data_IF_606021751866
#
_entry.id   IF_606021751866
#
_cell.length_a   1.000
_cell.length_b   1.000
_cell.length_c   1.000
_cell.angle_alpha   90.00
_cell.angle_beta   90.00
_cell.angle_gamma   90.00
#
_symmetry.space_group_name_H-M   'P 1'
#
loop_
_entity.id
_entity.type
_entity.pdbx_description
1 polymer ?
#
# COMPACT_ATOMS: atom_id res chain seq x y z
N UNK A 1 -30.28 -4.21 -13.84
CA UNK A 1 -30.57 -5.56 -13.22
C UNK A 1 -29.06 -5.40 -12.23
N UNK A 2 -29.17 -5.71 -10.92
CA UNK A 2 -28.68 -5.66 -9.77
C UNK A 2 -27.86 -6.68 -9.88
N UNK A 3 -26.42 -6.60 -9.77
CA UNK A 3 -25.77 -7.94 -9.40
C UNK A 3 -25.91 -8.44 -8.26
N UNK A 4 -26.08 -9.84 -7.93
CA UNK A 4 -26.37 -10.30 -6.43
C UNK A 4 -25.28 -10.85 -6.03
N UNK A 5 -24.03 -10.31 -6.50
CA UNK A 5 -22.40 -10.66 -5.65
C UNK A 5 -22.25 -10.05 -4.77
N UNK A 6 -21.53 -10.43 -4.03
CA UNK A 6 -20.85 -10.23 -2.86
C UNK A 6 -19.31 -9.61 -3.41
N UNK A 7 -19.03 -8.29 -2.45
CA UNK A 7 -17.99 -7.79 -2.60
C UNK A 7 -16.77 -8.36 -2.75
N UNK A 8 -15.40 -8.81 -3.01
CA UNK A 8 -14.17 -8.93 -2.23
C UNK A 8 -13.47 -7.57 -1.94
N UNK A 9 -12.87 -7.66 -1.30
CA UNK A 9 -11.64 -6.21 -1.50
C UNK A 9 -10.80 -6.04 -2.92
N UNK A 10 -10.52 -7.02 -3.27
CA UNK A 10 -10.31 -7.50 -5.36
C UNK A 10 -11.21 -6.09 -5.65
N UNK A 11 -12.90 -6.35 -5.94
CA UNK A 11 -14.01 -5.92 -6.71
C UNK A 11 -13.74 -4.16 -5.82
N UNK A 12 -13.78 -4.02 -4.28
CA UNK A 12 -13.19 -2.57 -4.00
C UNK A 12 -11.97 -2.04 -5.05
N UNK A 13 -11.17 -2.67 -4.65
CA UNK A 13 -9.76 -2.00 -5.44
C UNK A 13 -10.02 -1.47 -7.01
N UNK A 14 -10.69 -2.87 -7.34
CA UNK A 14 -11.10 -2.50 -8.89
C UNK A 14 -12.23 -1.69 -9.33
N UNK A 15 -13.09 -1.22 -8.63
CA UNK A 15 -13.95 -0.51 -8.35
C UNK A 15 -13.27 1.01 -8.16
N UNK A 16 -12.96 1.04 -7.72
CA UNK A 16 -11.65 2.26 -7.01
C UNK A 16 -10.75 2.87 -8.24
N UNK A 17 -10.11 2.07 -8.58
CA UNK A 17 -8.94 2.58 -9.88
C UNK A 17 -9.99 2.47 -11.18
N UNK A 18 -11.09 1.96 -11.44
CA UNK A 18 -11.62 2.23 -13.12
C UNK A 18 -12.90 3.04 -13.12
N UNK A 19 -13.54 3.27 -12.17
CA UNK A 19 -14.78 3.90 -11.98
C UNK A 19 -15.08 5.34 -12.96
N UNK A 20 -13.84 5.94 -12.47
CA UNK A 20 -13.54 7.40 -13.37
C UNK A 20 -13.22 7.05 -14.64
N UNK A 21 -12.23 6.55 -15.36
CA UNK A 21 -12.09 5.67 -16.28
C UNK A 21 -12.73 5.01 -17.18
N UNK A 22 -13.79 4.62 -16.70
CA UNK A 22 -14.68 4.41 -17.35
C UNK A 22 -16.02 5.05 -17.89
N UNK A 23 -15.90 6.07 -17.35
CA UNK A 23 -16.94 7.07 -17.31
C UNK A 23 -18.13 6.25 -16.38
N UNK A 24 -17.91 5.91 -15.93
CA UNK A 24 -19.55 5.97 -14.90
C UNK A 24 -19.51 6.73 -13.74
N UNK A 25 -20.93 6.96 -13.72
CA UNK A 25 -22.03 8.33 -13.07
C UNK A 25 -21.40 7.79 -11.41
N UNK A 26 -20.16 8.03 -10.76
CA UNK A 26 -19.45 8.33 -9.66
C UNK A 26 -20.61 8.06 -8.29
N UNK A 27 -21.78 9.06 -8.62
CA UNK A 27 -22.51 8.73 -7.36
C UNK A 27 -23.15 7.82 -7.63
N UNK A 28 -23.60 7.26 -8.80
CA UNK A 28 -24.12 5.41 -8.42
C UNK A 28 -23.96 4.64 -7.63
N UNK A 29 -22.53 4.06 -8.22
CA UNK A 29 -20.78 3.49 -7.79
C UNK A 29 -21.52 3.62 -6.07
N UNK A 30 -21.11 4.94 -6.04
CA UNK A 30 -21.25 5.30 -4.05
C UNK A 30 -22.35 4.71 -3.29
N UNK A 31 -23.28 4.83 -4.14
CA UNK A 31 -24.75 4.42 -3.65
C UNK A 31 -24.71 2.94 -3.33
N UNK A 32 -24.33 2.22 -4.71
CA UNK A 32 -23.87 0.37 -4.84
C UNK A 32 -22.97 0.24 -3.74
N UNK A 33 -22.09 1.00 -2.92
CA UNK A 33 -20.77 0.63 -2.47
C UNK A 33 -21.91 0.52 -0.91
N UNK A 34 -22.11 1.61 -0.74
CA UNK A 34 -23.19 1.60 0.59
C UNK A 34 -24.46 0.97 0.58
N UNK A 35 -25.14 0.36 -0.27
CA UNK A 35 -25.82 -0.84 -0.28
C UNK A 35 -24.76 -2.28 -0.08
N UNK A 36 -23.88 -3.03 -0.81
CA UNK A 36 -23.09 -3.85 -0.53
C UNK A 36 -23.12 -3.63 1.46
N UNK A 37 -22.41 -2.69 1.72
CA UNK A 37 -22.23 -2.43 3.15
C UNK A 37 -23.70 -2.81 4.13
N UNK A 38 -25.03 -2.15 4.17
CA UNK A 38 -25.98 -2.12 4.27
C UNK A 38 -26.61 -3.38 4.48
N UNK A 39 -26.11 -4.46 3.24
CA UNK A 39 -27.03 -5.26 3.21
C UNK A 39 -25.75 -6.91 3.56
N UNK A 40 -24.82 -6.28 4.43
CA UNK A 40 -23.62 -7.33 4.48
C UNK A 40 -22.88 -8.05 3.20
N UNK A 41 -23.16 -7.56 2.40
CA UNK A 41 -22.75 -8.14 0.72
C UNK A 41 -21.12 -7.57 0.97
N UNK A 42 -20.39 -7.68 1.63
CA UNK A 42 -18.73 -7.88 1.87
C UNK A 42 -18.12 -9.33 1.97
N UNK A 43 -17.10 -9.67 1.37
CA UNK A 43 -16.39 -11.22 1.56
C UNK A 43 -15.89 -10.64 2.89
N UNK A 44 -15.33 -10.05 3.05
CA UNK A 44 -14.73 -9.56 4.54
C UNK A 44 -15.50 -8.55 5.06
N UNK A 45 -16.28 -8.30 6.07
CA UNK A 45 -17.08 -7.55 6.98
C UNK A 45 -16.04 -6.41 7.73
N UNK A 46 -14.27 -6.84 7.57
CA UNK A 46 -13.44 -5.50 7.96
C UNK A 46 -13.67 -4.96 7.02
N UNK A 47 -13.91 -5.07 5.84
CA UNK A 47 -13.77 -4.14 4.63
C UNK A 47 -14.39 -3.58 4.51
N UNK A 48 -15.93 -2.98 5.59
CA UNK A 48 -16.57 -1.81 5.48
C UNK A 48 -16.55 -0.43 5.70
N UNK A 49 -15.44 -0.17 6.50
CA UNK A 49 -14.57 1.35 6.59
C UNK A 49 -14.02 1.24 5.24
N UNK A 50 -13.30 0.49 4.52
CA UNK A 50 -12.60 0.38 3.28
C UNK A 50 -13.82 1.17 2.20
N UNK A 51 -14.51 0.13 2.04
CA UNK A 51 -16.13 0.28 1.27
C UNK A 51 -16.63 1.57 1.45
N UNK A 52 -16.71 2.59 2.80
CA UNK A 52 -17.23 3.14 2.75
C UNK A 52 -16.72 4.42 2.38
N UNK A 53 -15.54 4.85 2.99
CA UNK A 53 -13.85 5.50 2.18
C UNK A 53 -14.24 5.53 1.00
N UNK A 54 -14.27 4.58 0.13
CA UNK A 54 -14.48 4.51 -1.08
C UNK A 54 -15.65 5.50 -1.79
N UNK A 55 -17.03 4.77 -0.90
CA UNK A 55 -18.03 5.76 -1.53
C UNK A 55 -17.96 7.12 -1.23
N UNK A 56 -17.12 7.32 0.07
CA UNK A 56 -17.23 8.73 0.38
C UNK A 56 -16.41 9.54 -0.73
N UNK A 57 -15.42 8.64 -1.48
CA UNK A 57 -14.33 9.55 -2.57
C UNK A 57 -15.25 9.59 -3.88
N UNK A 58 -15.78 8.51 -4.18
CA UNK A 58 -16.74 8.74 -5.43
C UNK A 58 -17.92 9.47 -5.44
N UNK A 59 -18.50 9.72 -3.77
CA UNK A 59 -19.99 11.21 -3.53
C UNK A 59 -19.33 11.98 -4.09
N UNK A 60 -17.82 12.48 -3.51
CA UNK A 60 -17.37 13.58 -3.32
C UNK A 60 -16.79 14.35 -4.75
N UNK A 61 -16.40 13.33 -5.31
CA UNK A 61 -16.20 13.12 -6.70
C UNK A 61 -17.30 13.82 -7.96
N UNK A 62 -18.55 12.34 -7.84
CA UNK A 62 -19.89 13.40 -8.01
C UNK A 62 -20.31 14.67 -7.50
N UNK A 63 -19.32 15.63 -6.80
CA UNK A 63 -20.30 16.89 -6.04
C UNK A 63 -21.43 16.71 -5.26
N UNK A 64 -21.11 15.45 -4.34
CA UNK A 64 -22.19 15.07 -3.28
C UNK A 64 -21.42 15.21 -1.89
N UNK A 65 -20.75 16.29 -1.45
CA UNK A 65 -19.99 16.63 -0.38
C UNK A 65 -21.08 15.72 0.96
N UNK A 66 -22.48 16.18 0.91
CA UNK A 66 -23.15 15.94 2.04
C UNK A 66 -23.47 14.34 2.32
N UNK A 67 -23.62 13.51 1.40
CA UNK A 67 -23.01 12.09 1.38
C UNK A 67 -21.87 11.90 1.81
N UNK A 68 -21.11 12.39 1.18
CA UNK A 68 -19.75 12.03 1.36
C UNK A 68 -19.34 11.81 2.66
N UNK A 69 -19.39 12.87 3.67
CA UNK A 69 -19.29 13.57 4.95
C UNK A 69 -19.75 12.12 5.52
N UNK A 70 -21.51 11.43 5.67
CA UNK A 70 -22.20 11.13 5.96
C UNK A 70 -21.73 9.33 5.83
N UNK A 71 -21.05 9.39 4.58
CA UNK A 71 -20.14 7.79 4.58
C UNK A 71 -19.00 7.71 5.14
N UNK A 72 -18.10 8.57 5.44
CA UNK A 72 -16.90 8.20 6.10
C UNK A 72 -17.03 8.41 7.56
N UNK A 73 -17.83 9.18 8.10
CA UNK A 73 -18.56 9.51 9.47
C UNK A 73 -18.75 7.66 10.02
N UNK A 74 -19.97 7.01 9.14
CA UNK A 74 -20.04 5.99 9.23
C UNK A 74 -18.44 5.07 9.14
N UNK A 75 -17.65 4.77 8.27
CA UNK A 75 -16.44 4.70 8.79
C UNK A 75 -15.53 4.94 9.25
N UNK A 76 -15.35 6.00 10.15
CA UNK A 76 -14.60 5.91 11.32
C UNK A 76 -15.68 5.48 12.79
N UNK A 77 -16.85 5.09 12.49
CA UNK A 77 -17.36 4.55 13.31
C UNK A 77 -17.00 2.97 13.18
N UNK A 78 -17.13 2.73 12.24
CA UNK A 78 -17.08 1.09 11.91
C UNK A 78 -15.36 1.03 12.64
N UNK A 79 -14.56 1.72 12.68
CA UNK A 79 -13.25 1.25 12.32
C UNK A 79 -12.79 1.11 14.28
N UNK A 80 -13.65 1.69 15.35
CA UNK A 80 -13.33 2.04 16.36
C UNK A 80 -13.45 0.40 17.13
N UNK A 81 -14.00 -0.44 16.61
CA UNK A 81 -14.36 -2.02 17.03
C UNK A 81 -13.51 -2.57 16.22
N UNK A 82 -12.26 -2.46 15.43
CA UNK A 82 -11.38 -3.45 15.12
C UNK A 82 -9.75 -3.00 16.19
N UNK A 83 -9.36 -4.14 16.14
CA UNK A 83 -7.98 -4.21 16.70
C UNK A 83 -6.95 -3.81 15.73
N UNK A 84 -6.99 -3.70 14.50
CA UNK A 84 -6.19 -3.85 13.52
C UNK A 84 -6.02 -2.83 12.36
N UNK A 85 -6.18 -1.48 13.54
CA UNK A 85 -6.78 0.02 13.36
C UNK A 85 -5.69 0.57 12.47
N UNK A 86 -5.50 0.30 10.86
CA UNK A 86 -4.53 0.89 9.75
C UNK A 86 -5.23 1.48 8.92
N UNK A 87 -6.99 1.59 9.09
CA UNK A 87 -7.58 2.43 8.04
C UNK A 87 -8.30 3.56 8.76
N UNK A 88 -7.87 3.77 10.22
CA UNK A 88 -8.68 4.63 11.07
C UNK A 88 -7.89 5.95 10.62
N UNK A 89 -7.30 6.24 10.25
CA UNK A 89 -6.20 7.54 9.90
C UNK A 89 -6.71 7.96 8.97
N UNK A 90 -6.35 7.41 7.84
CA UNK A 90 -7.24 7.53 6.68
C UNK A 90 -8.59 8.30 6.35
N UNK A 91 -9.51 7.57 7.21
CA UNK A 91 -10.70 7.97 7.30
C UNK A 91 -11.07 9.36 7.98
N UNK A 92 -10.12 9.54 9.01
CA UNK A 92 -10.42 10.45 9.99
C UNK A 92 -9.45 11.65 8.75
N UNK A 93 -9.06 11.51 8.29
CA UNK A 93 -8.20 12.48 7.51
C UNK A 93 -9.23 13.26 6.32
N UNK A 94 -9.63 11.91 5.62
CA UNK A 94 -10.87 12.05 4.53
C UNK A 94 -11.82 12.92 5.11
N UNK A 95 -11.78 12.91 6.36
CA UNK A 95 -13.11 13.49 6.84
C UNK A 95 -13.03 14.51 7.21
N UNK A 96 -11.46 14.91 7.67
CA UNK A 96 -11.14 16.68 7.67
C UNK A 96 -10.88 17.46 6.24
N UNK A 97 -11.18 16.52 5.45
CA UNK A 97 -10.88 17.28 3.85
C UNK A 97 -12.36 17.73 3.08
N UNK A 98 -13.28 16.64 3.44
CA UNK A 98 -15.06 16.68 2.96
C UNK A 98 -15.10 18.20 4.58
N UNK A 99 -15.11 17.70 5.59
CA UNK A 99 -15.28 18.93 6.78
C UNK A 99 -14.88 20.23 5.79
N UNK A 100 -13.55 20.64 5.70
CA UNK A 100 -13.07 21.91 4.52
C UNK A 100 -13.69 22.15 3.72
N UNK A 101 -13.77 21.41 2.34
CA UNK A 101 -14.65 21.60 1.41
C UNK A 101 -16.26 21.94 1.63
N UNK A 102 -16.53 21.96 2.96
CA UNK A 102 -18.12 22.20 3.27
C UNK A 102 -18.02 23.92 4.12
N UNK A 103 -16.32 24.30 4.01
CA UNK A 103 -16.84 25.03 4.62
C UNK A 103 -16.83 25.70 5.95
N UNK A 104 -16.45 24.13 6.61
CA UNK A 104 -16.26 23.63 7.95
C UNK A 104 -15.28 23.72 8.30
N UNK A 105 -14.35 24.86 8.70
CA UNK A 105 -12.86 25.05 8.41
C UNK A 105 -12.01 24.48 9.72
N UNK A 106 -12.80 25.30 11.09
CA UNK A 106 -12.25 25.08 12.18
C UNK A 106 -12.66 23.27 12.66
N UNK A 107 -13.67 22.94 12.37
CA UNK A 107 -13.93 21.45 12.52
C UNK A 107 -13.04 20.52 11.88
N UNK A 108 -12.56 20.91 10.51
CA UNK A 108 -11.69 20.34 9.55
C UNK A 108 -10.25 20.55 10.31
N UNK A 109 -9.34 21.27 10.83
CA UNK A 109 -8.17 21.87 11.79
C UNK A 109 -8.45 20.79 12.86
N UNK A 110 -9.21 20.83 13.54
CA UNK A 110 -9.54 19.98 14.95
C UNK A 110 -9.31 18.64 14.84
N UNK A 111 -10.27 18.05 13.80
CA UNK A 111 -9.97 16.81 13.50
C UNK A 111 -8.60 16.25 12.65
N UNK A 112 -7.75 17.37 11.88
CA UNK A 112 -6.88 16.77 11.50
C UNK A 112 -6.05 16.79 12.41
N UNK A 113 -6.02 17.78 13.42
CA UNK A 113 -4.93 17.88 14.34
C UNK A 113 -4.55 16.91 15.47
N UNK A 114 -6.06 16.74 15.78
CA UNK A 114 -6.11 15.02 16.28
C UNK A 114 -5.14 13.70 15.96
N UNK A 115 -4.88 13.68 14.96
CA UNK A 115 -4.13 13.07 13.94
C UNK A 115 -2.66 13.23 13.89
N UNK A 116 -2.24 14.30 14.44
CA UNK A 116 -0.63 14.83 14.21
C UNK A 116 -0.18 13.73 15.06
N UNK A 117 0.01 13.28 16.47
CA UNK A 117 0.82 12.31 17.34
C UNK A 117 0.95 10.81 16.38
N UNK A 118 -0.06 10.19 15.31
CA UNK A 118 -0.11 9.73 14.39
C UNK A 118 1.18 9.73 13.22
N UNK A 119 2.07 10.94 12.97
CA UNK A 119 3.10 10.87 12.46
C UNK A 119 4.33 9.93 12.43
N UNK A 120 4.55 9.91 14.33
CA UNK A 120 5.40 9.29 14.91
C UNK A 120 5.49 8.19 14.86
N UNK A 121 4.53 7.20 14.82
CA UNK A 121 3.89 6.37 15.26
C UNK A 121 2.94 5.32 14.08
N UNK A 122 2.56 5.71 12.73
CA UNK A 122 1.98 4.96 11.86
C UNK A 122 2.14 5.61 10.20
N UNK A 123 3.43 4.76 9.60
CA UNK A 123 4.30 5.35 8.78
C UNK A 123 3.03 5.19 7.55
N UNK A 124 1.82 5.35 7.43
CA UNK A 124 1.01 5.93 6.80
C UNK A 124 0.66 6.80 6.88
N UNK A 125 0.70 7.47 8.10
CA UNK A 125 0.25 8.89 8.20
C UNK A 125 0.77 10.16 7.67
N UNK A 126 1.98 9.53 7.79
CA UNK A 126 3.08 10.65 6.83
C UNK A 126 2.47 10.92 5.18
N UNK A 127 1.32 10.47 4.82
CA UNK A 127 0.86 10.31 3.72
C UNK A 127 -0.50 10.99 3.49
N UNK A 128 -1.14 10.17 4.85
CA UNK A 128 -2.79 10.97 4.62
C UNK A 128 -2.62 12.14 5.25
N UNK A 129 -1.61 12.55 6.61
CA UNK A 129 -1.78 13.84 7.15
C UNK A 129 -1.56 14.67 6.42
N UNK A 130 -0.78 14.74 5.13
CA UNK A 130 0.04 15.45 4.29
C UNK A 130 -1.06 15.99 3.74
N UNK A 131 -1.59 14.90 2.26
CA UNK A 131 -2.48 14.96 1.66
C UNK A 131 -3.77 15.39 1.97
N UNK A 132 -4.04 15.57 3.09
CA UNK A 132 -5.48 16.27 3.82
C UNK A 132 -4.80 17.69 3.86
N UNK A 133 -3.70 18.26 4.26
CA UNK A 133 -3.13 19.54 4.18
C UNK A 133 -3.06 20.28 3.24
N UNK A 134 -2.49 19.74 1.68
CA UNK A 134 -2.39 20.04 0.80
C UNK A 134 -3.87 20.36 0.02
N UNK A 135 -4.51 19.53 0.11
CA UNK A 135 -6.45 19.46 0.36
C UNK A 135 -7.09 20.82 0.58
N UNK A 136 -6.20 21.49 2.05
CA UNK A 136 -6.79 22.53 2.67
C UNK A 136 -5.88 23.38 2.29
N UNK A 137 -4.89 23.77 1.30
CA UNK A 137 -4.07 24.76 1.02
C UNK A 137 -3.45 24.97 2.07
N UNK A 138 -2.36 23.97 2.57
CA UNK A 138 -2.03 24.01 3.66
C UNK A 138 -0.44 23.20 3.72
N UNK A 139 0.43 23.75 2.89
CA UNK A 139 1.57 22.84 2.35
C UNK A 139 2.31 23.29 3.08
N UNK A 140 2.55 24.27 3.64
CA UNK A 140 3.56 25.27 4.67
C UNK A 140 3.40 24.71 5.81
N UNK A 141 1.90 24.22 6.33
CA UNK A 141 2.00 23.38 7.39
C UNK A 141 2.13 22.28 7.62
N UNK A 142 2.02 21.43 6.40
CA UNK A 142 2.47 20.12 5.92
C UNK A 142 3.88 19.70 6.27
N UNK A 143 4.46 20.75 5.60
CA UNK A 143 5.99 20.41 5.70
C UNK A 143 6.94 21.09 7.28
N UNK A 144 6.16 21.89 8.31
CA UNK A 144 6.95 22.03 9.55
C UNK A 144 6.20 20.76 10.51
N UNK A 145 5.00 20.23 10.05
CA UNK A 145 4.64 18.81 10.95
C UNK A 145 5.61 17.99 10.68
N UNK A 146 5.67 17.58 9.63
CA UNK A 146 6.97 16.76 9.12
C UNK A 146 8.20 17.15 9.20
N UNK A 147 8.82 18.00 9.76
CA UNK A 147 10.26 18.40 9.74
C UNK A 147 10.09 18.08 11.79
N UNK A 148 9.17 18.56 12.00
CA UNK A 148 8.61 18.32 13.46
C UNK A 148 8.73 16.19 14.29
N UNK A 149 8.24 16.20 13.08
CA UNK A 149 7.63 14.72 13.30
C UNK A 149 9.25 13.87 13.08
N UNK A 150 10.08 14.45 12.01
CA UNK A 150 11.11 13.79 11.71
C UNK A 150 12.16 14.39 12.63
N UNK A 151 12.47 15.55 13.26
CA UNK A 151 13.54 15.91 13.80
C UNK A 151 13.04 14.66 15.47
N UNK A 152 11.97 14.77 15.93
CA UNK A 152 11.50 13.71 17.14
C UNK A 152 11.87 12.24 16.94
N UNK A 153 12.06 12.11 15.71
CA UNK A 153 11.94 10.25 15.00
C UNK A 153 13.49 9.75 14.84
N UNK A 154 14.68 11.24 14.79
CA UNK A 154 15.64 10.56 14.63
C UNK A 154 15.84 10.04 16.19
N UNK A 155 16.94 9.36 15.82
CA UNK A 155 17.75 8.47 17.15
C UNK A 155 18.36 9.36 17.59
N UNK A 156 18.68 9.94 18.68
CA UNK A 156 19.51 10.61 19.40
C UNK A 156 20.74 9.82 20.38
N UNK A 157 21.66 9.59 19.10
CA UNK A 157 22.89 9.32 19.36
C UNK A 157 23.12 7.92 20.37
N UNK A 158 22.76 7.24 19.75
CA UNK A 158 23.24 5.72 20.48
C UNK A 158 24.01 5.21 19.42
N UNK A 159 24.87 5.79 18.32
CA UNK A 159 24.58 4.58 17.42
C UNK A 159 25.81 3.69 17.47
N UNK A 160 25.73 3.16 18.59
CA UNK A 160 27.13 1.61 18.95
C UNK A 160 25.79 0.68 19.61
N UNK A 161 24.97 0.67 19.09
CA UNK A 161 24.18 -0.71 19.36
C UNK A 161 23.31 -1.09 18.01
N UNK A 162 23.98 -2.16 17.41
CA UNK A 162 23.49 -3.49 16.35
C UNK A 162 21.94 -3.50 16.86
N UNK A 163 20.76 -2.68 16.19
CA UNK A 163 19.08 -2.78 15.96
C UNK A 163 19.03 -4.46 16.58
N UNK A 164 18.98 -4.50 17.59
CA UNK A 164 18.63 -6.38 18.19
C UNK A 164 17.00 -6.27 17.30
N UNK A 165 17.71 -7.67 16.33
CA UNK A 165 16.54 -8.02 15.03
C UNK A 165 15.29 -8.39 16.09
N UNK A 166 14.37 -7.86 16.37
CA UNK A 166 13.12 -8.12 16.54
C UNK A 166 12.36 -7.06 16.19
N UNK A 167 10.90 -7.94 16.16
CA UNK A 167 10.14 -6.75 15.48
C UNK A 167 9.53 -5.46 15.81
N UNK A 168 10.04 -4.94 17.25
CA UNK A 168 9.70 -3.67 17.43
C UNK A 168 10.85 -2.23 16.84
N UNK A 169 11.67 -2.92 16.10
CA UNK A 169 12.99 -1.77 15.84
C UNK A 169 12.56 -1.78 14.05
N UNK A 170 11.51 -2.38 13.57
CA UNK A 170 11.02 -2.13 12.02
C UNK A 170 10.01 -1.19 11.89
N UNK A 171 9.15 -0.83 12.76
CA UNK A 171 8.01 0.27 12.73
C UNK A 171 8.27 1.74 12.88
N UNK A 172 9.82 2.00 13.54
CA UNK A 172 11.00 3.32 13.72
C UNK A 172 11.04 3.92 12.62
N UNK A 173 11.58 2.81 11.47
CA UNK A 173 12.50 2.82 10.36
C UNK A 173 11.66 2.98 9.01
N UNK A 174 10.21 2.41 9.18
CA UNK A 174 9.35 2.64 8.17
C UNK A 174 8.88 4.22 8.44
N UNK A 175 8.72 4.99 10.18
CA UNK A 175 7.81 5.90 10.30
C UNK A 175 8.29 6.64 9.28
N UNK A 176 10.49 6.58 10.00
CA UNK A 176 11.15 7.58 9.86
C UNK A 176 11.26 7.88 8.17
N UNK A 177 11.56 6.76 7.37
CA UNK A 177 11.41 7.10 5.89
C UNK A 177 10.43 7.83 5.17
N UNK A 178 8.89 6.95 5.85
CA UNK A 178 7.73 7.54 5.13
C UNK A 178 7.75 9.28 5.75
N UNK A 179 8.61 9.69 6.88
CA UNK A 179 8.44 11.41 7.20
C UNK A 179 9.38 11.88 6.11
N UNK A 180 10.97 11.13 5.32
CA UNK A 180 11.86 11.78 5.09
C UNK A 180 10.96 12.41 3.84
N UNK A 181 10.10 11.08 2.93
CA UNK A 181 9.70 11.15 1.50
C UNK A 181 8.87 12.17 1.58
N UNK A 182 7.90 11.75 2.33
CA UNK A 182 7.12 12.81 2.14
C UNK A 182 7.21 14.92 2.78
N UNK A 183 8.38 14.60 3.43
CA UNK A 183 8.93 16.35 3.54
C UNK A 183 9.40 16.81 2.55
N UNK A 184 10.65 15.66 1.76
CA UNK A 184 10.96 16.04 0.58
C UNK A 184 10.45 16.32 -0.96
N UNK A 185 8.99 15.85 -1.09
CA UNK A 185 8.25 15.66 -1.74
C UNK A 185 7.23 16.91 -1.79
N UNK A 186 6.95 17.80 -0.09
CA UNK A 186 6.43 19.17 0.32
C UNK A 186 7.34 20.17 -0.31
N UNK A 187 8.74 19.70 0.15
CA UNK A 187 9.62 21.17 0.26
C UNK A 187 9.57 21.23 -1.67
N UNK A 188 9.72 20.42 -2.51
CA UNK A 188 9.93 20.73 -3.78
C UNK A 188 8.62 21.09 -4.28
N UNK A 189 7.54 20.76 -3.61
CA UNK A 189 6.20 21.64 -3.73
C UNK A 189 5.79 22.86 -3.36
N UNK A 190 6.64 23.52 -2.80
CA UNK A 190 7.27 24.90 -1.84
C UNK A 190 8.63 25.30 -2.88
N UNK A 191 8.99 24.84 -3.59
CA UNK A 191 10.37 24.97 -4.23
C UNK A 191 11.76 25.88 -3.38
N UNK A 192 11.61 25.03 -1.85
CA UNK A 192 12.45 25.36 -0.80
C UNK A 192 13.96 24.66 -1.07
N UNK A 193 14.80 24.99 -0.82
CA UNK A 193 16.42 24.53 -0.94
C UNK A 193 16.57 23.29 -0.14
N UNK A 194 17.06 22.62 -0.91
CA UNK A 194 16.98 21.05 -0.36
C UNK A 194 18.15 21.53 1.25
N UNK A 195 17.93 20.54 1.85
CA UNK A 195 19.03 20.05 2.72
C UNK A 195 19.79 18.86 3.26
N UNK A 196 20.18 18.59 4.09
CA UNK A 196 20.10 17.40 4.15
C UNK A 196 19.11 15.87 4.58
N UNK A 197 18.33 16.20 4.99
CA UNK A 197 17.20 15.36 4.61
C UNK A 197 16.72 15.22 3.61
N UNK A 198 16.33 16.42 2.71
CA UNK A 198 16.44 16.10 1.21
C UNK A 198 17.18 15.36 0.82
N UNK A 199 18.30 15.37 0.79
CA UNK A 199 19.70 14.40 -0.25
C UNK A 199 19.69 13.32 0.64
N UNK A 200 19.67 13.14 1.56
CA UNK A 200 19.35 11.38 2.40
C UNK A 200 17.85 10.55 1.86
N UNK A 201 16.61 11.54 1.53
CA UNK A 201 15.44 10.99 0.77
C UNK A 201 16.04 10.50 -0.32
N UNK A 202 16.42 11.01 -1.55
CA UNK A 202 17.37 10.60 -2.92
C UNK A 202 18.11 9.61 -2.53
N UNK A 203 19.24 10.02 -1.54
CA UNK A 203 19.86 8.38 -1.56
C UNK A 203 19.61 7.42 -1.32
N UNK A 204 18.07 7.11 -0.46
CA UNK A 204 17.61 6.02 0.13
C UNK A 204 16.06 5.67 -1.13
N UNK A 205 15.86 6.84 -1.91
CA UNK A 205 15.56 6.68 -2.88
C UNK A 205 16.01 5.99 -4.13
N UNK A 206 17.48 6.21 -4.34
CA UNK A 206 17.94 5.59 -5.55
C UNK A 206 18.35 4.46 -4.97
N UNK A 207 18.56 4.09 -3.58
CA UNK A 207 18.98 2.84 -3.39
C UNK A 207 17.84 1.87 -3.51
N UNK A 208 16.64 2.08 -3.40
CA UNK A 208 15.53 1.60 -3.62
C UNK A 208 14.84 1.31 -4.95
N UNK A 209 15.33 1.98 -5.97
CA UNK A 209 14.68 2.28 -7.59
C UNK A 209 16.30 1.85 -8.28
N UNK A 210 17.52 1.29 -7.57
CA UNK A 210 18.37 1.13 -8.55
C UNK A 210 18.15 -0.13 -9.54
N UNK A 211 18.89 -0.36 -10.60
CA UNK A 211 18.74 -1.73 -11.24
C UNK A 211 19.39 -3.02 -10.60
N UNK A 212 18.61 -3.96 -10.54
CA UNK A 212 18.68 -5.17 -10.15
C UNK A 212 20.00 -6.19 -10.66
N UNK A 213 21.24 -5.58 -10.79
CA UNK A 213 22.19 -6.18 -11.23
C UNK A 213 23.07 -6.53 -9.89
N UNK A 214 23.01 -6.33 -8.80
CA UNK A 214 23.96 -6.89 -7.67
C UNK A 214 23.56 -6.29 -6.45
N UNK A 215 23.23 -7.95 -5.37
CA UNK A 215 23.26 -7.63 -4.00
C UNK A 215 21.53 -7.19 -3.65
N UNK A 216 20.59 -7.77 -4.04
CA UNK A 216 19.60 -7.67 -3.54
C UNK A 216 18.48 -9.07 -3.10
N UNK A 217 17.48 -8.62 -2.47
CA UNK A 217 16.57 -9.82 -2.62
C UNK A 217 15.25 -9.55 -3.15
N UNK A 218 14.82 -10.97 -3.54
CA UNK A 218 13.53 -10.82 -5.09
C UNK A 218 12.95 -12.21 -4.89
N UNK A 219 11.73 -11.85 -4.61
CA UNK A 219 10.57 -12.50 -4.33
C UNK A 219 10.09 -12.81 -5.31
N UNK A 220 9.97 -14.81 -5.87
CA UNK A 220 9.41 -14.77 -7.22
C UNK A 220 7.55 -14.93 -6.88
N UNK A 221 7.03 -14.35 -8.14
CA UNK A 221 5.70 -14.10 -8.17
C UNK A 221 5.60 -14.90 -9.37
N UNK A 222 4.28 -15.82 -9.27
CA UNK A 222 3.56 -15.69 -10.84
C UNK A 222 2.51 -15.12 -10.61
N UNK A 223 2.48 -14.67 -12.32
CA UNK A 223 1.08 -13.73 -12.90
C UNK A 223 0.18 -14.33 -13.00
N UNK A 224 -1.20 -13.76 -12.71
CA UNK A 224 -2.44 -14.75 -12.89
C UNK A 224 -2.15 -15.77 -13.65
N UNK A 225 -2.44 -15.96 -14.86
CA UNK A 225 -1.84 -16.96 -15.96
C UNK A 225 -1.61 -17.61 -15.69
N UNK A 226 0.07 -17.55 -15.49
CA UNK A 226 1.20 -18.61 -14.67
C UNK A 226 0.62 -19.04 -13.73
N UNK A 227 0.42 -18.65 -12.55
CA UNK A 227 -0.32 -18.94 -11.39
C UNK A 227 -1.90 -20.28 -11.85
N UNK A 228 -2.68 -19.80 -12.76
CA UNK A 228 -3.39 -20.78 -13.07
C UNK A 228 -2.67 -21.88 -13.81
N UNK A 229 -1.77 -21.79 -14.77
CA UNK A 229 -0.65 -22.83 -15.23
C UNK A 229 -0.59 -23.59 -14.12
N UNK A 230 0.76 -23.06 -13.32
CA UNK A 230 1.55 -23.61 -12.08
C UNK A 230 0.61 -24.09 -11.66
N UNK A 231 -0.79 -24.23 -11.17
CA UNK A 231 -1.69 -25.30 -10.24
C UNK A 231 -2.35 -26.30 -11.15
N UNK A 232 -2.32 -25.98 -12.17
CA UNK A 232 -3.07 -27.30 -13.63
C UNK A 232 -1.83 -28.52 -13.24
N UNK A 233 -0.86 -27.87 -13.20
CA UNK A 233 0.61 -28.35 -13.94
C UNK A 233 1.54 -29.03 -12.51
N UNK A 234 1.64 -28.70 -11.64
CA UNK A 234 2.02 -29.05 -10.42
C UNK A 234 1.05 -28.52 -8.89
N UNK A 235 0.07 -29.31 -8.92
CA UNK A 235 -0.43 -28.72 -7.67
C UNK A 235 -0.10 -28.84 -6.33
N UNK A 236 1.10 -29.57 -6.14
CA UNK A 236 1.49 -29.66 -5.06
C UNK A 236 2.08 -27.84 -4.38
N UNK A 237 2.51 -27.63 -5.47
CA UNK A 237 3.29 -26.06 -5.55
C UNK A 237 2.45 -25.19 -4.34
N UNK A 238 1.06 -25.47 -4.59
CA UNK A 238 0.30 -24.85 -3.97
C UNK A 238 0.12 -24.95 -2.33
N UNK A 239 0.89 -25.82 -1.55
CA UNK A 239 1.32 -25.61 -0.67
C UNK A 239 2.14 -24.39 -0.06
N UNK A 240 3.13 -23.78 -1.01
CA UNK A 240 3.99 -23.25 -0.70
C UNK A 240 3.08 -21.62 -2.20
N UNK A 241 2.74 -21.56 -2.34
CA UNK A 241 2.37 -20.46 -3.26
C UNK A 241 0.95 -20.30 -2.89
N UNK A 242 0.33 -21.05 -1.93
CA UNK A 242 -1.15 -20.90 -1.84
C UNK A 242 -2.04 -21.63 -2.26
N UNK A 243 -3.18 -21.48 -2.03
CA UNK A 243 -4.19 -21.77 -2.82
C UNK A 243 -4.82 -21.52 -3.36
N UNK A 244 -5.04 -19.88 -3.99
CA UNK A 244 -5.08 -19.25 -4.78
C UNK A 244 -4.53 -17.76 -4.60
N UNK A 245 -4.66 -17.00 -5.86
CA UNK A 245 -4.11 -15.94 -6.57
C UNK A 245 -3.81 -15.00 -5.25
N UNK A 246 -5.00 -14.96 -4.35
CA UNK A 246 -5.03 -14.07 -3.46
C UNK A 246 -3.77 -13.89 -2.38
N UNK A 247 -4.10 -15.20 -1.86
CA UNK A 247 -3.28 -16.03 -0.92
C UNK A 247 -1.56 -15.65 -1.94
N UNK A 248 -1.43 -16.01 -2.60
CA UNK A 248 -0.02 -16.23 -3.33
C UNK A 248 0.24 -14.85 -3.28
N UNK A 249 -0.41 -13.48 -3.55
CA UNK A 249 -0.57 -12.12 -3.72
C UNK A 249 0.33 -11.57 -2.14
N UNK A 250 -0.41 -12.44 -1.10
CA UNK A 250 -0.18 -11.65 0.12
C UNK A 250 0.74 -12.60 0.71
N UNK A 251 0.95 -13.94 0.05
CA UNK A 251 2.65 -14.48 0.70
C UNK A 251 3.67 -13.70 0.13
N UNK A 252 3.40 -13.49 -1.16
CA UNK A 252 4.31 -12.24 -1.71
C UNK A 252 5.02 -11.24 -0.99
N UNK A 253 3.80 -10.54 -0.93
CA UNK A 253 3.60 -9.18 0.00
C UNK A 253 3.99 -9.19 1.25
N UNK A 254 3.64 -10.08 1.78
CA UNK A 254 4.25 -10.15 3.41
C UNK A 254 5.53 -10.72 3.54
N UNK A 255 6.11 -11.23 2.61
CA UNK A 255 7.87 -11.98 2.75
C UNK A 255 8.27 -10.45 2.26
N UNK A 256 8.38 -9.79 1.63
CA UNK A 256 8.98 -8.63 1.07
C UNK A 256 8.80 -7.87 2.49
N UNK A 257 7.43 -7.40 2.69
CA UNK A 257 7.39 -6.37 4.17
C UNK A 257 8.30 -7.13 4.97
N UNK A 258 8.50 -8.34 5.17
CA UNK A 258 9.12 -9.42 6.38
C UNK A 258 10.90 -8.85 6.04
N UNK A 259 11.09 -9.03 5.02
CA UNK A 259 12.72 -8.89 4.59
C UNK A 259 12.88 -7.44 4.45
N UNK A 260 11.77 -6.25 4.24
CA UNK A 260 12.03 -4.72 4.22
C UNK A 260 12.27 -4.54 6.20
N UNK A 261 11.06 -5.30 6.71
CA UNK A 261 10.97 -5.03 7.98
C UNK A 261 12.84 -5.11 8.46
N UNK A 262 13.41 -6.73 8.21
CA UNK A 262 14.39 -7.09 8.44
C UNK A 262 15.79 -6.68 8.15
N UNK A 263 15.52 -5.31 7.12
CA UNK A 263 16.25 -3.86 7.02
C UNK A 263 16.88 -4.11 5.24
N UNK A 264 16.50 -5.58 4.64
CA UNK A 264 16.89 -5.60 3.15
C UNK A 264 16.57 -4.26 2.63
N UNK A 265 17.82 -3.72 2.21
CA UNK A 265 17.97 -2.30 1.79
C UNK A 265 17.21 -2.44 0.25
N UNK A 266 16.98 -3.48 -0.74
CA UNK A 266 16.73 -4.03 -2.35
C UNK A 266 15.53 -5.04 -2.38
N UNK A 267 14.55 -4.75 -2.67
CA UNK A 267 13.71 -5.62 -2.83
C UNK A 267 12.73 -5.31 -4.15
N UNK A 268 12.54 -6.84 -4.69
CA UNK A 268 12.11 -6.83 -5.64
C UNK A 268 11.02 -8.28 -6.12
N UNK A 269 10.10 -7.65 -7.11
CA UNK A 269 9.14 -9.13 -7.19
C UNK A 269 9.65 -9.92 -8.54
N UNK A 270 10.28 -10.73 -9.18
CA UNK A 270 10.65 -11.42 -9.78
C UNK A 270 9.41 -12.15 -10.81
N UNK A 271 8.86 -11.44 -11.92
CA UNK A 271 7.93 -12.44 -12.46
C UNK A 271 8.34 -13.61 -13.37
N UNK A 272 7.47 -14.45 -12.76
CA UNK A 272 8.13 -15.86 -13.10
C UNK A 272 6.97 -16.52 -14.24
N UNK A 273 7.64 -17.55 -15.41
CA UNK A 273 6.85 -18.11 -16.22
C UNK A 273 7.11 -20.03 -16.32
N UNK A 274 5.93 -20.46 -15.96
CA UNK A 274 5.56 -22.20 -15.95
C UNK A 274 6.27 -22.52 -16.97
N UNK A 275 6.88 -21.94 -18.22
CA UNK A 275 7.62 -22.71 -19.03
C UNK A 275 8.97 -22.81 -19.10
N UNK A 276 9.47 -21.56 -18.65
CA UNK A 276 10.70 -21.25 -18.56
C UNK A 276 11.35 -22.39 -17.07
N UNK A 277 10.53 -21.78 -16.31
CA UNK A 277 10.85 -23.30 -14.77
C UNK A 277 10.78 -24.82 -15.30
N UNK A 278 9.78 -24.98 -16.13
CA UNK A 278 9.95 -26.62 -16.49
C UNK A 278 11.20 -26.76 -17.04
N UNK A 279 11.46 -25.58 -18.54
CA UNK A 279 12.41 -26.18 -18.77
C UNK A 279 14.26 -26.23 -18.01
N UNK A 280 13.60 -25.01 -16.97
CA UNK A 280 14.83 -25.26 -15.79
C UNK A 280 15.06 -26.56 -14.99
N UNK A 281 13.75 -27.10 -14.24
CA UNK A 281 13.49 -28.01 -14.14
C UNK A 281 14.12 -29.56 -14.59
N UNK A 282 13.77 -29.59 -15.91
CA UNK A 282 14.45 -30.32 -17.05
C UNK A 282 16.01 -30.47 -17.11
N UNK A 283 16.49 -29.51 -17.58
CA UNK A 283 18.22 -28.98 -17.13
C UNK A 283 18.84 -29.32 -16.23
N UNK A 284 18.18 -29.48 -14.92
CA UNK A 284 18.61 -29.93 -13.61
C UNK A 284 18.15 -31.14 -12.93
N UNK A 285 17.67 -31.92 -14.52
CA UNK A 285 17.39 -33.15 -13.95
C UNK A 285 16.47 -33.87 -12.78
N UNK A 286 15.87 -32.25 -12.14
CA UNK A 286 15.06 -32.25 -10.86
C UNK A 286 13.84 -32.32 -10.93
N UNK A 287 13.30 -32.69 -9.64
CA UNK A 287 11.66 -32.41 -9.70
C UNK A 287 11.12 -30.89 -9.68
N UNK A 288 10.26 -30.16 -10.07
CA UNK A 288 10.13 -29.31 -10.44
C UNK A 288 9.59 -28.77 -8.92
N UNK A 289 8.89 -29.37 -8.16
CA UNK A 289 8.91 -29.41 -6.86
C UNK A 289 9.84 -29.40 -5.75
N UNK A 290 11.01 -29.45 -6.08
CA UNK A 290 12.02 -29.24 -5.52
C UNK A 290 12.32 -28.00 -5.20
N UNK A 291 13.01 -27.41 -3.81
CA UNK A 291 13.08 -25.86 -3.67
C UNK A 291 14.43 -25.65 -4.16
N UNK A 292 15.52 -26.70 -4.50
CA UNK A 292 16.91 -25.81 -5.79
C UNK A 292 16.76 -25.85 -7.04
N UNK A 293 14.97 -25.95 -7.37
CA UNK A 293 14.72 -25.47 -8.58
C UNK A 293 14.10 -23.84 -8.50
N UNK A 294 13.56 -23.73 -7.61
CA UNK A 294 13.03 -22.08 -7.20
C UNK A 294 13.99 -21.02 -7.06
N UNK A 295 15.44 -21.72 -6.08
CA UNK A 295 16.41 -20.73 -5.62
C UNK A 295 17.45 -20.99 -6.92
N UNK A 296 17.36 -21.89 -7.88
CA UNK A 296 18.00 -21.47 -9.19
C UNK A 296 17.37 -20.54 -10.09
N UNK A 297 15.98 -20.90 -9.88
CA UNK A 297 15.53 -20.16 -10.82
C UNK A 297 15.51 -18.43 -10.62
N UNK A 298 15.70 -17.91 -9.41
CA UNK A 298 15.53 -16.75 -8.92
C UNK A 298 17.24 -16.18 -9.32
N UNK A 299 18.54 -17.13 -9.31
CA UNK A 299 20.10 -16.96 -9.15
C UNK A 299 20.20 -16.68 -10.69
N UNK A 300 19.29 -17.26 -11.84
CA UNK A 300 20.05 -16.98 -13.24
C UNK A 300 19.09 -16.00 -13.87
N UNK A 301 18.33 -15.15 -12.86
CA UNK A 301 17.49 -14.57 -13.54
C UNK A 301 17.74 -13.51 -13.75
N UNK A 302 18.72 -12.91 -15.41
CA UNK A 302 19.28 -12.00 -15.89
C UNK A 302 18.18 -10.74 -16.40
N UNK A 303 17.22 -10.89 -16.68
CA UNK A 303 16.05 -10.04 -17.57
C UNK A 303 15.79 -9.11 -16.38
N UNK A 304 16.41 -7.67 -16.69
CA UNK A 304 15.51 -6.45 -15.68
C UNK A 304 14.53 -6.29 -15.94
N UNK A 305 13.64 -6.63 -16.67
CA UNK A 305 12.23 -6.70 -17.43
C UNK A 305 11.54 -7.45 -16.54
N UNK A 306 11.71 -8.43 -15.85
CA UNK A 306 10.95 -9.47 -15.14
C UNK A 306 11.19 -8.73 -13.65
N UNK A 307 11.73 -8.10 -13.48
CA UNK A 307 11.79 -7.54 -12.27
C UNK A 307 10.94 -6.24 -11.91
N UNK A 308 10.21 -6.30 -10.73
CA UNK A 308 9.83 -5.29 -10.44
C UNK A 308 9.98 -4.31 -9.01
N UNK A 309 10.64 -3.17 -8.56
CA UNK A 309 11.02 -2.59 -7.71
C UNK A 309 10.04 -2.65 -6.68
N UNK A 310 10.39 -3.24 -5.07
CA UNK A 310 9.33 -3.16 -4.54
C UNK A 310 9.83 -2.89 -2.63
N UNK A 311 9.22 -1.74 -2.06
CA UNK A 311 7.68 -1.01 -2.69
C UNK A 311 7.20 -0.67 -3.77
N UNK A 312 6.78 -0.73 -4.60
CA UNK A 312 6.13 0.25 -5.71
C UNK A 312 5.78 1.89 -5.11
N UNK A 313 6.05 3.09 -5.82
CA UNK A 313 5.15 4.31 -4.99
C UNK A 313 3.92 3.97 -4.94
N UNK A 314 3.31 4.71 -3.54
CA UNK A 314 1.78 4.54 -3.56
C UNK A 314 0.62 4.54 -4.35
N UNK A 315 1.25 5.71 -5.38
CA UNK A 315 -0.23 5.64 -6.43
C UNK A 315 0.60 5.49 -8.22
N UNK A 316 1.39 4.55 -7.65
CA UNK A 316 1.92 3.45 -8.83
C UNK A 316 1.31 2.26 -8.97
N UNK A 317 1.13 1.77 -10.32
CA UNK A 317 1.01 0.52 -10.87
C UNK A 317 1.09 -0.39 -9.52
N UNK A 318 0.34 -1.32 -9.65
CA UNK A 318 0.79 -2.40 -8.19
C UNK A 318 1.84 -3.55 -8.91
N UNK A 319 2.47 -4.04 -8.49
CA UNK A 319 3.43 -4.97 -8.50
C UNK A 319 3.24 -6.19 -9.38
N UNK A 320 1.61 -7.06 -8.76
CA UNK A 320 0.96 -7.74 -9.22
C UNK A 320 0.50 -7.98 -10.44
N UNK A 321 0.74 -6.58 -11.42
CA UNK A 321 0.18 -7.04 -12.27
C UNK A 321 -1.13 -6.49 -12.70
N UNK A 322 -2.09 -5.89 -11.81
CA UNK A 322 -3.54 -5.77 -11.46
C UNK A 322 -3.81 -4.43 -12.33
N UNK A 323 -3.01 -2.91 -12.12
CA UNK A 323 -2.96 -2.00 -12.85
C UNK A 323 -3.90 -1.27 -11.48
N UNK A 324 -4.62 -1.59 -10.70
CA UNK A 324 -4.86 -0.79 -9.75
C UNK A 324 -3.34 -0.21 -8.68
N UNK A 325 -3.86 1.05 -8.18
CA UNK A 325 -2.89 1.92 -7.64
C UNK A 325 -2.57 0.82 -6.72
N UNK A 326 -0.35 0.97 -5.77
CA UNK A 326 -0.26 0.15 -5.35
C UNK A 326 -1.02 0.23 -4.02
N UNK A 327 -1.16 1.35 -3.22
CA UNK A 327 -2.03 1.97 -2.16
C UNK A 327 -3.06 0.85 -1.68
N UNK A 328 -4.04 0.43 -2.91
CA UNK A 328 -5.30 0.48 -2.89
C UNK A 328 -5.44 -1.40 -3.63
N UNK A 329 -4.17 -2.09 -3.55
CA UNK A 329 -4.34 -3.36 -4.16
C UNK A 329 -2.83 -4.23 -2.50
N UNK A 330 -1.77 -4.50 -3.25
CA UNK A 330 -0.70 -5.38 -2.58
C UNK A 330 -0.60 -4.98 -1.10
N UNK A 331 -0.46 -3.65 -1.09
CA UNK A 331 0.05 -2.93 -0.13
C UNK A 331 -0.87 -3.30 1.68
N UNK A 332 -1.88 -3.37 1.43
CA UNK A 332 -2.93 -3.80 2.87
C UNK A 332 -2.82 -4.87 2.88
N UNK A 333 -2.45 -5.78 2.38
CA UNK A 333 -1.67 -7.59 2.35
C UNK A 333 -0.29 -7.61 2.87
N UNK A 334 0.06 -6.73 3.03
CA UNK A 334 1.44 -6.54 4.33
C UNK A 334 1.20 -6.68 5.80
N UNK A 335 -0.17 -7.04 5.89
CA UNK A 335 -0.16 -6.63 7.51
C UNK A 335 -1.26 -7.94 8.33
N UNK A 336 -1.51 -8.97 6.93
CA UNK A 336 -2.16 -10.34 7.82
C UNK A 336 -0.68 -11.24 7.83
#
# INVERSE_FOLDING_TARGET
>A
MAGTDVLTSDDLDEIGATTLKRGDDPRRVAASLVEAVDQDRLADPADAAYALCLAAELSAEGDDLVSALAQVDRAVAADRGSDAGLGAGYARALRAELLYRLDRVDDAMVALTALRPQLSRDPEAAYYVTDALEAMDRTELAEQWLTEALDLAVPKDDVAQEPSAGDDAVEPVQVFNALLQSRHRVRRELDLPHDAHDDLADELHEIHTAPHDVEGVAELFWPRAEFDRLRARWPELTETYGGSWDEHRATVECALATASAQGAARLAVLAASVDEYADLAADLDADATDPSVRDRYVEDADDDARFVPWPPGRNDACWCESGAKYKKCCLPRSRG
#
